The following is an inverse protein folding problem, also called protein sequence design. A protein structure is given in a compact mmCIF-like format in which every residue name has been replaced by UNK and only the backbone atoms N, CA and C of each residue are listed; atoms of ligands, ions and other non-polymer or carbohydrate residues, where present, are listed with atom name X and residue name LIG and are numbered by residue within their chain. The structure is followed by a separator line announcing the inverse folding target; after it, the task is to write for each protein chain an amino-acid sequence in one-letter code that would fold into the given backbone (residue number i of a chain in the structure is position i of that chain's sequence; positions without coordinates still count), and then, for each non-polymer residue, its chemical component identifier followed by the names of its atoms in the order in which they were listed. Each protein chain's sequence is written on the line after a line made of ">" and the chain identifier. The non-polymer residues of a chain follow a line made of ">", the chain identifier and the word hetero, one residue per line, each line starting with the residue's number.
data_IF_928422705667
#
_entry.id   IF_928422705667
#
_cell.length_a   1.000
_cell.length_b   1.000
_cell.length_c   1.000
_cell.angle_alpha   90.00
_cell.angle_beta   90.00
_cell.angle_gamma   90.00
#
_symmetry.space_group_name_H-M   'P 1'
#
loop_
_entity.id
_entity.type
_entity.pdbx_description
1 polymer ?
#
# COMPACT_ATOMS: atom_id res chain seq x y z
N UNK A 1 34.84 -14.10 -20.86
CA UNK A 1 33.45 -13.72 -20.38
C UNK A 1 32.32 -15.09 -21.16
N UNK A 2 31.73 -15.48 -20.12
CA UNK A 2 30.33 -15.68 -20.59
C UNK A 2 29.00 -14.75 -20.11
N UNK A 3 28.21 -14.71 -21.31
CA UNK A 3 27.09 -13.44 -21.49
C UNK A 3 26.17 -14.57 -20.64
N UNK A 4 25.64 -13.58 -19.54
CA UNK A 4 23.91 -13.27 -19.89
C UNK A 4 23.59 -12.64 -19.03
N UNK A 5 23.39 -10.98 -19.41
CA UNK A 5 21.73 -10.59 -18.62
C UNK A 5 20.95 -11.40 -17.80
N UNK A 6 21.50 -11.21 -16.46
CA UNK A 6 20.00 -11.22 -15.10
C UNK A 6 19.27 -9.74 -15.56
N UNK A 7 18.77 -9.53 -16.37
CA UNK A 7 17.56 -8.95 -17.37
C UNK A 7 16.81 -8.34 -16.39
N UNK A 8 16.50 -8.89 -15.29
CA UNK A 8 15.86 -8.08 -14.23
C UNK A 8 16.67 -8.17 -12.98
N UNK A 9 16.90 -7.43 -12.08
CA UNK A 9 17.48 -7.66 -10.84
C UNK A 9 15.66 -8.37 -9.86
N UNK A 10 15.94 -9.33 -9.04
CA UNK A 10 14.98 -9.91 -8.52
C UNK A 10 13.93 -8.62 -7.92
N UNK A 11 13.15 -7.26 -8.73
CA UNK A 11 12.42 -6.05 -8.12
C UNK A 11 11.00 -7.08 -7.53
N UNK A 12 10.42 -6.92 -6.43
CA UNK A 12 9.05 -7.17 -6.17
C UNK A 12 9.32 -7.67 -4.60
N UNK A 13 10.28 -7.74 -3.72
CA UNK A 13 10.42 -7.78 -2.20
C UNK A 13 9.76 -6.80 -1.65
N UNK A 14 8.74 -6.59 -1.69
CA UNK A 14 7.63 -5.46 -1.08
C UNK A 14 7.54 -5.79 0.67
N UNK A 15 7.55 -7.15 0.82
CA UNK A 15 7.55 -7.45 1.86
C UNK A 15 8.67 -7.54 2.64
N UNK A 16 9.38 -6.96 2.13
CA UNK A 16 10.76 -6.43 2.94
C UNK A 16 11.10 -4.82 3.32
N UNK A 17 9.81 -3.79 2.72
CA UNK A 17 9.55 -2.73 2.99
C UNK A 17 9.11 -2.49 4.22
N UNK A 18 9.58 -1.50 5.06
CA UNK A 18 9.46 -1.35 6.65
C UNK A 18 7.87 -0.25 5.94
N UNK A 19 7.61 0.25 4.80
CA UNK A 19 6.15 1.12 4.43
C UNK A 19 5.11 0.19 4.30
N UNK A 20 5.63 -1.01 3.56
CA UNK A 20 4.87 -2.52 3.16
C UNK A 20 4.00 -2.66 4.62
N UNK A 21 5.33 -3.26 5.46
CA UNK A 21 4.99 -3.93 7.11
C UNK A 21 4.10 -3.10 7.50
N UNK A 22 3.97 -1.76 7.95
CA UNK A 22 4.21 -0.55 8.28
C UNK A 22 1.91 -0.51 7.96
N UNK A 23 2.04 -0.59 6.16
CA UNK A 23 1.05 -0.31 6.00
C UNK A 23 0.01 -1.28 6.34
N UNK A 24 0.14 -2.46 6.47
CA UNK A 24 -0.35 -3.65 6.16
C UNK A 24 -0.81 -4.00 7.97
N UNK A 25 0.23 -3.35 9.11
CA UNK A 25 -0.18 -3.35 10.21
C UNK A 25 -1.04 -2.38 10.35
N UNK A 26 -1.44 -1.45 9.55
CA UNK A 26 -2.12 -0.75 9.71
C UNK A 26 -4.13 -0.83 9.13
N UNK A 27 -3.54 -1.74 7.69
CA UNK A 27 -5.04 -2.23 7.42
C UNK A 27 -5.43 -3.34 8.71
N UNK A 28 -4.64 -4.06 8.98
CA UNK A 28 -5.26 -5.27 9.93
C UNK A 28 -5.79 -4.69 11.30
N UNK A 29 -5.16 -3.19 11.40
CA UNK A 29 -5.99 -2.37 12.46
C UNK A 29 -6.86 -1.51 12.01
N UNK A 30 -6.94 -0.69 11.42
CA UNK A 30 -8.20 -0.27 10.27
C UNK A 30 -9.45 -1.13 10.67
N UNK A 31 -9.37 -2.39 10.04
CA UNK A 31 -10.38 -3.36 10.01
C UNK A 31 -10.94 -3.62 11.13
N UNK A 32 -10.43 -3.64 12.55
CA UNK A 32 -10.63 -4.28 13.69
C UNK A 32 -11.17 -2.69 14.26
N UNK A 33 -10.71 -1.93 14.05
CA UNK A 33 -11.05 -0.43 14.30
C UNK A 33 -12.60 -0.02 14.05
N UNK A 34 -12.52 -0.21 12.77
CA UNK A 34 -14.18 0.03 11.74
C UNK A 34 -15.12 -0.79 12.50
N UNK A 35 -14.65 -1.94 12.27
CA UNK A 35 -15.68 -3.40 12.94
C UNK A 35 -16.01 -3.13 14.51
N UNK A 36 -15.34 -2.56 14.91
CA UNK A 36 -15.82 -2.55 16.37
C UNK A 36 -16.73 -1.02 17.12
N UNK A 37 -15.91 -0.12 16.35
CA UNK A 37 -16.33 1.62 16.92
C UNK A 37 -17.38 2.06 15.48
N UNK A 38 -17.62 1.89 14.10
CA UNK A 38 -18.02 2.50 13.31
C UNK A 38 -18.87 1.35 12.69
N UNK A 39 -20.11 1.74 12.36
CA UNK A 39 -21.40 1.12 12.07
C UNK A 39 -20.92 0.49 10.76
N UNK A 40 -21.09 -1.09 10.45
CA UNK A 40 -20.23 -1.39 9.62
C UNK A 40 -21.25 -1.37 8.40
N UNK A 41 -22.70 -0.70 8.18
CA UNK A 41 -23.18 -0.44 7.23
C UNK A 41 -23.11 0.87 6.55
N UNK A 42 -22.50 1.35 7.43
CA UNK A 42 -21.95 3.33 7.10
C UNK A 42 -20.95 3.21 6.08
N UNK A 43 -20.65 4.40 5.57
CA UNK A 43 -19.84 4.77 3.81
C UNK A 43 -18.88 4.77 4.66
N UNK A 44 -18.29 5.58 5.99
CA UNK A 44 -17.11 6.03 6.77
C UNK A 44 -16.44 4.48 7.19
N UNK A 45 -17.14 3.19 7.38
CA UNK A 45 -16.33 2.10 7.79
C UNK A 45 -15.91 1.39 6.35
N UNK A 46 -16.42 1.61 5.01
CA UNK A 46 -16.20 1.06 3.60
C UNK A 46 -15.29 2.27 3.35
N UNK A 47 -15.07 3.64 3.65
CA UNK A 47 -14.13 4.43 3.14
C UNK A 47 -12.67 4.16 3.81
N UNK A 48 -12.83 4.24 4.84
CA UNK A 48 -11.62 3.64 6.18
C UNK A 48 -10.90 2.44 5.57
N UNK A 49 -12.06 1.02 5.71
CA UNK A 49 -10.97 -0.28 5.16
C UNK A 49 -10.56 -0.15 3.58
N UNK A 50 -11.33 0.72 2.47
CA UNK A 50 -10.63 0.79 1.35
C UNK A 50 -9.78 1.93 1.26
N UNK A 51 -9.35 3.04 2.16
CA UNK A 51 -7.95 3.86 2.49
C UNK A 51 -6.71 2.78 2.59
N UNK A 52 -7.07 2.24 3.64
CA UNK A 52 -6.14 1.47 4.53
C UNK A 52 -5.74 0.14 3.63
N UNK A 53 -6.41 -0.48 2.61
CA UNK A 53 -6.32 -1.47 1.64
C UNK A 53 -5.84 -0.88 0.58
N UNK A 54 -5.87 0.64 -0.01
CA UNK A 54 -5.37 1.10 -1.40
C UNK A 54 -3.67 1.51 -1.03
N UNK A 55 -3.75 1.77 0.33
CA UNK A 55 -2.49 2.20 0.61
C UNK A 55 -1.61 0.84 0.89
N UNK A 56 -1.63 -0.17 1.34
CA UNK A 56 -0.92 -1.30 1.04
C UNK A 56 -0.53 -1.79 -0.47
N UNK A 57 -1.56 -2.04 -1.51
CA UNK A 57 -2.05 -2.51 -2.40
C UNK A 57 -0.84 -2.15 -3.36
N UNK A 58 -0.94 -0.10 -3.05
CA UNK A 58 -0.04 0.81 -4.27
C UNK A 58 1.65 0.83 -3.90
N UNK A 59 1.45 0.34 -2.41
CA UNK A 59 3.20 -0.14 -2.05
C UNK A 59 3.76 -1.20 -2.64
N UNK A 60 2.81 -2.25 -2.74
CA UNK A 60 3.12 -3.59 -3.06
C UNK A 60 3.32 -3.43 -4.97
N UNK A 61 2.47 -3.00 -5.53
CA UNK A 61 2.81 -2.52 -7.00
C UNK A 61 3.42 -1.64 -7.49
N UNK A 62 3.91 -0.59 -6.71
CA UNK A 62 4.90 0.30 -6.66
C UNK A 62 5.87 0.01 -6.60
N UNK A 63 6.23 -0.90 -5.46
CA UNK A 63 7.88 -1.52 -5.53
C UNK A 63 7.94 -2.88 -6.34
N UNK A 64 7.28 -3.43 -7.41
CA UNK A 64 7.61 -4.42 -8.69
C UNK A 64 7.15 -3.81 -9.71
N UNK A 65 6.61 -2.54 -9.73
CA UNK A 65 7.31 -1.25 -10.81
C UNK A 65 8.54 -1.11 -10.77
N UNK A 66 9.12 -0.94 -10.06
CA UNK A 66 10.62 0.11 -9.32
C UNK A 66 11.58 -0.21 -10.62
N UNK A 67 11.47 -2.00 -11.06
CA UNK A 67 12.11 -3.00 -12.00
C UNK A 67 12.37 -2.21 -13.66
N UNK A 68 10.89 -1.63 -13.98
CA UNK A 68 9.91 -1.66 -15.06
C UNK A 68 10.29 -0.18 -15.66
N UNK A 69 10.13 0.77 -14.67
CA UNK A 69 9.43 2.06 -15.18
C UNK A 69 9.63 2.80 -13.53
N UNK A 70 10.46 3.55 -13.28
CA UNK A 70 10.78 4.62 -11.73
C UNK A 70 9.75 5.94 -11.86
N UNK A 71 8.70 6.09 -13.16
CA UNK A 71 7.93 6.87 -13.38
C UNK A 71 6.63 6.42 -12.67
N UNK A 72 6.27 5.16 -12.71
CA UNK A 72 5.29 3.81 -12.65
C UNK A 72 5.19 4.13 -10.53
N UNK A 73 6.70 3.82 -10.74
CA UNK A 73 7.15 3.43 -8.81
C UNK A 73 6.84 4.73 -8.19
N UNK A 74 7.12 5.49 -8.63
CA UNK A 74 6.75 7.23 -8.00
C UNK A 74 5.21 7.39 -8.27
N UNK A 75 4.57 7.36 -8.88
CA UNK A 75 3.36 7.97 -9.10
C UNK A 75 2.11 6.36 -8.19
N UNK A 76 2.72 5.37 -7.90
CA UNK A 76 2.19 4.50 -7.49
C UNK A 76 2.24 4.69 -6.00
N UNK A 77 3.58 4.79 -5.60
CA UNK A 77 4.00 5.51 -4.43
C UNK A 77 3.46 6.65 -3.34
N UNK A 78 2.78 7.39 -4.41
CA UNK A 78 2.08 8.84 -4.44
C UNK A 78 0.82 8.52 -4.20
N UNK A 79 0.36 7.44 -5.15
CA UNK A 79 -1.07 7.21 -4.66
C UNK A 79 -1.41 6.52 -3.51
N UNK A 80 -0.52 5.39 -2.72
CA UNK A 80 -0.48 5.08 -1.68
C UNK A 80 -0.33 6.09 -0.60
N UNK A 81 0.43 6.96 -0.89
CA UNK A 81 0.70 8.51 0.18
C UNK A 81 -0.65 9.08 0.65
N UNK A 82 -1.48 8.97 -0.39
CA UNK A 82 -2.81 10.24 -0.23
C UNK A 82 -3.59 9.55 -0.11
N UNK A 83 -3.74 7.85 -0.20
CA UNK A 83 -4.55 6.81 0.53
C UNK A 83 -4.47 6.57 1.75
N UNK A 84 -2.84 6.54 2.40
CA UNK A 84 -2.69 6.86 3.90
C UNK A 84 -3.27 8.06 4.86
N UNK A 85 -2.83 8.96 3.75
CA UNK A 85 -3.26 10.46 3.86
C UNK A 85 -4.77 10.58 4.46
N UNK A 86 -6.05 10.12 3.69
CA UNK A 86 -7.17 10.31 3.83
C UNK A 86 -7.51 9.21 4.80
N UNK A 87 -7.05 8.41 5.25
CA UNK A 87 -6.90 7.38 6.30
C UNK A 87 -7.20 8.26 7.54
N UNK A 88 -5.89 8.81 7.46
CA UNK A 88 -5.33 9.41 8.76
C UNK A 88 -6.89 10.40 9.18
N UNK A 89 -7.46 11.30 8.38
CA UNK A 89 -8.58 12.48 8.29
C UNK A 89 -9.54 11.80 8.88
N UNK A 90 -9.97 10.72 8.65
CA UNK A 90 -10.88 9.51 8.98
C UNK A 90 -10.59 9.02 10.49
N UNK A 91 -9.59 9.01 11.17
CA UNK A 91 -9.34 8.74 12.04
C UNK A 91 -9.46 10.18 13.50
N UNK A 92 -9.45 11.44 12.59
CA UNK A 92 -9.47 12.35 13.26
C UNK A 92 -10.55 12.89 13.63
#
# INVERSE_FOLDING_TARGET
>A
MPEDEALNPKHGRYCILKSFQIAQLLYDVTVRFCDRYIDRRSRTHDQMVQAARNGVQNIAKGSQMSGISKKMEMNLTNVARASLEELQLDYE
#
